data_IF_183233480425
#
_entry.id   IF_183233480425
#
_cell.length_a   1.000
_cell.length_b   1.000
_cell.length_c   1.000
_cell.angle_alpha   90.00
_cell.angle_beta   90.00
_cell.angle_gamma   90.00
#
_symmetry.space_group_name_H-M   'P 1'
#
loop_
_entity.id
_entity.type
_entity.pdbx_description
1 polymer ?
#
# COMPACT_ATOMS: atom_id res chain seq x y z
N UNK A 1 38.81 -63.26 50.66
CA UNK A 1 39.28 -61.98 51.06
C UNK A 1 38.35 -60.72 51.36
N UNK A 2 37.89 -60.23 52.02
CA UNK A 2 37.34 -58.95 52.25
C UNK A 2 36.04 -58.57 51.04
N UNK A 3 35.29 -58.12 52.15
CA UNK A 3 33.67 -57.28 52.09
C UNK A 3 34.38 -55.88 50.82
N UNK A 4 32.87 -55.40 50.32
CA UNK A 4 31.69 -54.16 50.77
C UNK A 4 30.86 -54.17 49.66
N UNK A 5 29.61 -53.90 50.12
CA UNK A 5 28.96 -53.22 50.45
C UNK A 5 28.48 -51.58 49.84
N UNK A 6 27.83 -51.51 49.03
CA UNK A 6 26.76 -50.73 49.33
C UNK A 6 26.12 -50.06 48.19
N UNK A 7 24.71 -49.42 48.59
CA UNK A 7 23.63 -48.79 48.12
C UNK A 7 23.44 -48.25 47.02
N UNK A 8 22.10 -48.34 45.99
CA UNK A 8 21.43 -47.27 45.94
C UNK A 8 22.09 -46.22 44.99
N UNK A 9 20.85 -46.64 43.55
CA UNK A 9 20.06 -45.31 43.49
C UNK A 9 19.03 -45.96 41.72
N UNK A 10 17.78 -45.93 42.43
CA UNK A 10 17.08 -45.54 41.30
C UNK A 10 16.72 -44.40 40.84
N UNK A 11 16.77 -44.28 39.85
CA UNK A 11 16.97 -42.51 38.94
C UNK A 11 15.95 -42.53 38.29
N UNK A 12 14.18 -42.05 38.98
CA UNK A 12 13.37 -41.50 39.04
C UNK A 12 13.42 -40.74 37.81
N UNK A 13 13.13 -41.10 36.70
CA UNK A 13 12.64 -39.99 35.29
C UNK A 13 11.81 -39.47 35.58
N UNK A 14 11.69 -38.28 35.99
CA UNK A 14 10.49 -37.20 36.48
C UNK A 14 10.17 -36.62 35.08
N UNK A 15 8.87 -36.70 34.08
CA UNK A 15 9.16 -36.14 33.17
C UNK A 15 8.38 -34.89 33.01
N UNK A 16 8.61 -33.48 32.73
CA UNK A 16 8.23 -32.19 32.58
C UNK A 16 7.29 -31.81 31.60
N UNK A 17 6.16 -31.93 31.68
CA UNK A 17 5.21 -31.25 30.05
C UNK A 17 5.64 -29.92 29.60
N UNK A 18 6.40 -30.35 28.56
CA UNK A 18 6.47 -28.57 27.99
C UNK A 18 5.44 -28.05 27.91
N UNK A 19 4.53 -27.39 28.83
CA UNK A 19 3.78 -25.93 28.13
C UNK A 19 4.15 -25.36 27.28
N UNK A 20 3.44 -25.11 25.65
CA UNK A 20 3.77 -24.31 25.05
C UNK A 20 2.95 -23.50 25.10
N UNK A 21 3.33 -22.55 25.92
CA UNK A 21 2.55 -20.91 25.46
C UNK A 21 3.24 -20.65 24.36
N UNK A 22 1.44 -20.42 23.33
CA UNK A 22 1.69 -20.11 22.18
C UNK A 22 0.98 -18.50 22.73
N UNK A 23 1.88 -17.75 22.44
CA UNK A 23 1.65 -16.18 22.59
C UNK A 23 1.11 -15.63 20.97
N UNK A 24 -0.33 -15.72 20.96
CA UNK A 24 -0.51 -14.83 19.92
C UNK A 24 -0.58 -13.45 20.19
N UNK A 25 0.52 -13.13 19.43
CA UNK A 25 0.77 -11.19 19.41
C UNK A 25 -0.37 -11.12 18.00
N UNK A 26 -1.49 -10.35 18.81
CA UNK A 26 -2.76 -9.54 17.86
C UNK A 26 -2.41 -8.65 17.76
N UNK A 27 -0.86 -8.55 17.11
CA UNK A 27 -0.54 -7.33 15.84
C UNK A 27 -2.28 -6.88 15.35
N UNK A 28 -2.80 -5.81 15.98
CA UNK A 28 -3.32 -4.83 15.65
C UNK A 28 -2.62 -4.30 14.22
N UNK A 29 -2.36 -4.71 13.76
CA UNK A 29 -1.64 -3.62 12.49
C UNK A 29 -2.44 -2.60 12.21
N UNK A 30 -2.19 -1.64 12.31
CA UNK A 30 -2.97 -0.08 11.36
C UNK A 30 -3.16 -0.90 10.07
N UNK A 31 -4.23 -0.72 9.49
CA UNK A 31 -4.75 -0.91 8.05
C UNK A 31 -3.27 -0.73 7.11
N UNK A 32 -2.48 -1.93 7.17
CA UNK A 32 -1.45 -1.57 6.68
C UNK A 32 -1.26 -1.43 5.00
N UNK A 33 -1.56 -0.44 4.00
CA UNK A 33 -1.21 -0.66 2.68
C UNK A 33 -0.03 -1.55 2.11
N UNK A 34 0.87 -1.71 3.04
CA UNK A 34 2.09 -2.12 2.86
C UNK A 34 2.25 -3.96 2.56
N UNK A 35 1.09 -4.41 3.46
CA UNK A 35 1.06 -5.56 3.20
C UNK A 35 -0.36 -6.01 2.11
N UNK A 36 -0.54 -5.83 1.41
CA UNK A 36 -1.26 -6.54 0.08
C UNK A 36 -0.39 -7.47 -0.71
N UNK A 37 -1.38 -8.77 -0.82
CA UNK A 37 -0.27 -9.61 -1.51
C UNK A 37 -0.63 -9.01 -3.24
N UNK A 38 0.44 -9.38 -4.27
CA UNK A 38 0.49 -8.46 -5.22
C UNK A 38 -0.91 -8.72 -6.19
N UNK A 39 -1.63 -7.57 -7.23
CA UNK A 39 -2.81 -7.78 -8.07
C UNK A 39 -3.60 -6.97 -7.27
N UNK A 40 -4.02 -5.89 -8.47
CA UNK A 40 -5.46 -5.64 -7.58
C UNK A 40 -5.73 -5.09 -6.44
N UNK A 41 -5.30 -5.41 -5.59
CA UNK A 41 -5.26 -5.46 -3.89
C UNK A 41 -5.49 -4.34 -3.22
N UNK A 42 -4.72 -3.11 -3.99
CA UNK A 42 -4.51 -1.58 -3.38
C UNK A 42 -5.48 -0.96 -2.98
N UNK A 43 -6.43 -0.60 -3.77
CA UNK A 43 -7.87 0.35 -3.49
C UNK A 43 -8.91 -0.49 -2.82
N UNK A 44 -9.26 -0.52 -1.86
CA UNK A 44 -10.62 -0.71 -0.94
C UNK A 44 -11.83 0.33 -1.81
N UNK A 45 -12.49 -0.73 -2.20
CA UNK A 45 -13.86 0.04 -3.04
C UNK A 45 -14.80 -0.08 -2.53
N UNK A 46 -16.37 0.85 -2.60
CA UNK A 46 -17.82 0.32 -1.86
C UNK A 46 -18.68 0.59 -3.29
N UNK A 47 -19.65 -0.16 -3.19
CA UNK A 47 -21.04 -0.14 -4.62
C UNK A 47 -21.35 0.73 -3.72
N UNK A 48 -21.79 1.89 -5.35
CA UNK A 48 -22.74 2.89 -5.32
C UNK A 48 -24.20 2.23 -6.32
N UNK A 49 -25.14 1.97 -5.50
CA UNK A 49 -26.12 1.01 -5.87
C UNK A 49 -27.52 1.59 -6.16
N UNK A 50 -27.69 3.35 -6.21
CA UNK A 50 -28.86 4.14 -6.62
C UNK A 50 -28.87 4.42 -8.01
N UNK A 51 -29.05 3.24 -9.20
CA UNK A 51 -29.20 3.62 -10.42
C UNK A 51 -30.56 4.07 -10.53
N UNK A 52 -30.38 5.07 -11.45
CA UNK A 52 -31.37 5.84 -11.75
C UNK A 52 -31.51 7.17 -11.17
N UNK A 53 -31.09 7.76 -10.35
CA UNK A 53 -30.69 8.75 -9.63
C UNK A 53 -30.80 10.13 -10.55
N UNK A 54 -32.06 11.23 -9.90
CA UNK A 54 -32.47 11.68 -10.74
C UNK A 54 -30.84 12.88 -10.61
N UNK A 55 -30.84 14.17 -12.12
CA UNK A 55 -29.48 14.49 -12.12
C UNK A 55 -29.81 15.77 -11.03
N UNK A 56 -28.84 16.98 -10.83
CA UNK A 56 -29.20 17.99 -9.61
C UNK A 56 -29.39 19.35 -10.55
N UNK A 57 -29.78 20.11 -9.77
CA UNK A 57 -30.32 21.42 -10.88
C UNK A 57 -29.37 21.78 -12.33
N UNK A 58 -28.53 21.67 -12.21
CA UNK A 58 -27.55 21.74 -13.66
C UNK A 58 -27.55 20.57 -14.14
N UNK A 59 -28.56 20.10 -14.51
CA UNK A 59 -29.17 18.74 -15.49
C UNK A 59 -27.90 17.65 -15.42
N UNK A 60 -26.72 17.52 -14.64
CA UNK A 60 -25.58 16.29 -14.60
C UNK A 60 -25.65 15.47 -13.74
N UNK A 61 -24.99 14.54 -13.48
CA UNK A 61 -25.18 13.48 -12.16
C UNK A 61 -26.09 12.23 -12.32
N UNK A 62 -26.94 12.67 -13.50
CA UNK A 62 -27.37 10.84 -13.45
C UNK A 62 -26.76 9.53 -13.33
N UNK A 63 -27.23 8.93 -12.85
CA UNK A 63 -26.03 7.33 -13.28
C UNK A 63 -26.77 6.13 -13.11
N UNK A 64 -27.36 5.80 -14.38
CA UNK A 64 -28.20 4.57 -15.06
C UNK A 64 -27.60 3.31 -14.30
N UNK A 65 -26.22 2.60 -13.91
CA UNK A 65 -26.46 1.67 -13.48
C UNK A 65 -25.28 1.51 -12.37
N UNK A 66 -24.87 0.25 -11.45
CA UNK A 66 -24.22 0.65 -10.07
C UNK A 66 -23.11 0.37 -10.44
N UNK A 67 -22.09 0.87 -9.59
CA UNK A 67 -20.67 1.07 -10.24
C UNK A 67 -19.89 0.97 -8.57
N UNK A 68 -18.42 0.74 -8.87
CA UNK A 68 -17.53 0.53 -7.21
C UNK A 68 -16.92 2.34 -7.31
N UNK A 69 -16.88 3.33 -6.59
CA UNK A 69 -15.78 4.15 -6.09
C UNK A 69 -14.82 3.60 -4.73
N UNK A 70 -14.02 4.30 -5.05
CA UNK A 70 -13.01 4.33 -3.80
C UNK A 70 -13.38 4.59 -2.55
N UNK A 71 -13.43 3.94 -1.32
CA UNK A 71 -13.56 3.88 -0.34
C UNK A 71 -12.82 5.51 0.15
N UNK A 72 -11.77 5.34 0.22
CA UNK A 72 -10.90 6.15 0.72
C UNK A 72 -9.88 6.74 -0.59
N UNK A 73 -9.48 8.13 -0.42
CA UNK A 73 -8.37 8.70 -1.54
C UNK A 73 -6.92 7.63 -1.62
N UNK A 74 -6.27 8.09 -2.71
CA UNK A 74 -5.52 7.22 -3.43
C UNK A 74 -4.07 7.89 -2.43
N UNK A 75 -3.25 6.80 -1.85
CA UNK A 75 -2.33 7.06 -0.31
C UNK A 75 -0.74 7.70 -0.68
N UNK A 76 0.09 7.97 -0.49
CA UNK A 76 1.12 8.14 -0.90
C UNK A 76 1.42 6.86 -1.43
N UNK A 77 1.66 6.01 -0.62
CA UNK A 77 2.49 4.48 -0.98
C UNK A 77 1.85 3.99 -2.10
N UNK A 78 0.51 3.81 -2.23
CA UNK A 78 0.31 3.80 -3.93
C UNK A 78 0.46 4.10 -5.08
N UNK A 79 0.77 5.56 -4.68
CA UNK A 79 0.90 6.17 -5.73
C UNK A 79 3.11 6.32 -5.85
N UNK A 80 3.47 6.09 -5.00
CA UNK A 80 4.90 5.35 -5.14
C UNK A 80 5.15 4.19 -5.52
N UNK A 81 4.07 3.19 -5.65
CA UNK A 81 4.12 2.11 -6.17
C UNK A 81 3.91 1.98 -7.92
N UNK A 82 3.01 2.82 -7.87
CA UNK A 82 2.96 3.43 -9.84
C UNK A 82 4.35 4.13 -10.13
N UNK A 83 4.75 5.20 -9.29
CA UNK A 83 5.46 5.63 -9.80
C UNK A 83 7.09 4.85 -10.14
N UNK A 84 7.41 3.99 -9.02
CA UNK A 84 8.52 3.17 -9.26
C UNK A 84 8.27 1.95 -10.28
N UNK A 85 6.64 1.69 -10.79
CA UNK A 85 6.57 0.96 -11.70
C UNK A 85 7.02 1.94 -12.99
N UNK A 86 6.92 3.11 -13.06
CA UNK A 86 5.94 3.59 -14.57
C UNK A 86 7.06 4.90 -14.50
N UNK A 87 7.53 5.06 -14.12
CA UNK A 87 8.65 6.59 -13.79
C UNK A 87 10.19 6.46 -13.63
N UNK A 88 10.25 5.54 -13.53
CA UNK A 88 12.12 5.54 -13.80
C UNK A 88 12.43 5.97 -14.70
N UNK A 89 12.17 5.88 -15.45
CA UNK A 89 12.60 6.81 -17.20
C UNK A 89 11.46 7.61 -17.80
N UNK A 90 10.73 8.65 -17.16
CA UNK A 90 9.85 9.83 -17.28
C UNK A 90 10.59 10.07 -17.83
N UNK A 91 10.58 10.28 -19.42
CA UNK A 91 10.72 11.05 -20.69
C UNK A 91 9.96 11.77 -20.90
N UNK A 92 8.04 11.33 -20.87
CA UNK A 92 7.36 12.27 -20.94
C UNK A 92 7.11 13.27 -19.57
N UNK A 93 7.78 12.61 -18.49
CA UNK A 93 8.44 13.85 -17.40
C UNK A 93 7.45 14.46 -16.20
N UNK A 94 6.10 14.02 -16.56
CA UNK A 94 4.89 14.49 -15.95
C UNK A 94 4.11 13.59 -14.60
N UNK A 95 5.08 12.29 -14.28
CA UNK A 95 4.01 11.54 -13.27
C UNK A 95 4.51 11.87 -11.86
N UNK A 96 5.45 12.53 -11.35
CA UNK A 96 6.01 13.12 -10.57
C UNK A 96 6.40 14.59 -10.40
N UNK A 97 5.80 15.34 -9.65
CA UNK A 97 5.83 16.43 -9.41
C UNK A 97 7.08 16.83 -8.29
N UNK A 98 7.92 18.40 -8.50
CA UNK A 98 8.73 18.93 -7.51
C UNK A 98 7.95 19.32 -6.15
N UNK A 99 7.00 19.30 -6.48
CA UNK A 99 5.76 19.53 -5.19
C UNK A 99 5.50 18.85 -4.41
N UNK A 100 5.36 17.67 -4.90
CA UNK A 100 5.16 16.23 -4.09
C UNK A 100 6.63 16.09 -3.05
N UNK A 101 7.45 16.76 -3.42
CA UNK A 101 8.36 17.18 -1.81
C UNK A 101 8.58 18.15 -0.96
N UNK A 102 8.63 18.44 0.17
CA UNK A 102 8.85 19.30 1.31
C UNK A 102 9.84 19.68 1.04
N UNK A 103 11.21 19.00 0.79
CA UNK A 103 12.35 19.88 0.31
C UNK A 103 12.44 20.19 -1.13
N UNK A 104 11.68 20.35 -2.62
CA UNK A 104 12.30 21.72 -3.47
C UNK A 104 11.00 22.45 -3.81
N UNK A 105 9.99 22.56 -2.57
CA UNK A 105 9.13 23.43 -2.40
C UNK A 105 8.61 24.20 -1.60
N UNK A 106 8.33 25.33 -1.46
CA UNK A 106 7.94 26.52 -0.30
C UNK A 106 7.09 25.91 0.50
N UNK A 107 6.43 26.79 1.68
CA UNK A 107 5.21 26.18 2.74
C UNK A 107 4.23 25.86 2.15
N UNK A 108 3.83 24.62 2.88
CA UNK A 108 2.56 24.13 2.30
C UNK A 108 2.41 22.39 2.87
N UNK A 109 1.32 21.79 2.79
CA UNK A 109 1.23 20.46 2.95
C UNK A 109 1.05 19.16 1.57
N UNK A 110 2.47 18.46 1.53
CA UNK A 110 2.72 17.90 0.96
C UNK A 110 2.43 16.55 1.08
N UNK A 111 2.11 15.26 -0.03
CA UNK A 111 2.26 13.92 0.46
C UNK A 111 4.13 13.77 0.52
N UNK A 112 4.97 14.70 0.46
CA UNK A 112 6.45 13.89 1.00
C UNK A 112 7.01 12.75 0.45
N UNK A 113 6.03 12.45 -1.27
CA UNK A 113 7.11 11.44 -2.33
C UNK A 113 8.17 12.24 -2.66
N UNK A 114 9.63 11.88 -1.88
CA UNK A 114 10.76 12.06 -2.72
C UNK A 114 11.26 11.31 -3.98
N UNK A 115 11.90 11.59 -4.57
CA UNK A 115 12.76 11.08 -5.47
C UNK A 115 14.22 11.02 -5.69
N UNK A 116 14.89 10.09 -6.26
CA UNK A 116 16.47 9.90 -6.03
C UNK A 116 16.61 9.13 -7.09
N UNK A 117 18.34 9.07 -7.24
CA UNK A 117 18.58 8.82 -8.62
C UNK A 117 18.62 10.06 -9.66
N UNK A 118 19.54 9.46 -10.87
CA UNK A 118 19.90 9.65 -11.96
C UNK A 118 18.59 9.51 -13.10
N UNK A 119 18.75 10.63 -14.13
CA UNK A 119 17.75 10.50 -15.31
C UNK A 119 17.76 9.38 -16.01
N UNK A 120 16.60 8.34 -16.01
CA UNK A 120 16.26 6.71 -16.47
C UNK A 120 16.17 5.73 -15.59
N UNK A 121 16.96 5.91 -14.02
CA UNK A 121 17.14 5.62 -13.22
C UNK A 121 16.50 5.88 -11.78
N UNK A 122 15.34 6.56 -12.05
CA UNK A 122 14.78 7.08 -10.75
C UNK A 122 13.84 5.97 -10.14
N UNK A 123 14.12 6.30 -8.66
CA UNK A 123 13.38 5.53 -7.50
C UNK A 123 12.74 6.88 -6.52
N UNK A 124 11.77 6.19 -6.01
CA UNK A 124 10.50 7.01 -5.35
C UNK A 124 10.20 6.22 -3.89
N UNK A 125 9.86 7.34 -2.98
CA UNK A 125 9.90 6.82 -1.45
C UNK A 125 9.10 7.92 -0.77
N UNK A 126 8.20 7.58 0.44
CA UNK A 126 7.36 7.97 1.45
C UNK A 126 8.21 7.68 2.49
N UNK A 127 8.18 8.66 3.47
CA UNK A 127 8.34 8.21 4.70
C UNK A 127 6.84 6.79 5.58
N UNK A 128 7.11 5.96 6.26
CA UNK A 128 5.80 5.19 6.52
C UNK A 128 5.16 6.11 7.20
N UNK A 129 5.11 6.80 8.34
CA UNK A 129 4.70 7.93 9.09
C UNK A 129 3.42 8.94 8.12
N UNK A 130 4.03 9.00 6.82
CA UNK A 130 3.15 9.56 5.88
C UNK A 130 2.24 9.27 4.80
N UNK A 131 2.92 7.60 4.88
CA UNK A 131 2.27 6.79 3.70
C UNK A 131 0.99 6.67 2.56
N UNK A 132 -0.08 6.82 4.27
CA UNK A 132 -1.37 6.37 4.53
C UNK A 132 -1.92 8.15 4.26
N UNK A 133 -1.00 9.13 3.92
CA UNK A 133 -1.98 10.06 3.61
C UNK A 133 -2.21 10.20 2.25
N UNK A 134 -3.05 10.97 1.83
CA UNK A 134 -3.99 11.04 0.09
C UNK A 134 -2.37 11.67 -0.32
N UNK A 135 -2.50 11.58 -1.43
CA UNK A 135 -1.69 11.92 -2.75
C UNK A 135 -1.70 13.15 -2.97
N UNK A 136 -1.08 14.14 -3.20
CA UNK A 136 -1.48 15.71 -3.93
C UNK A 136 -0.49 15.72 -4.89
N UNK A 137 -0.87 17.43 -5.20
CA UNK A 137 0.62 17.55 -6.37
C UNK A 137 0.16 16.85 -7.84
N UNK A 138 -0.79 16.41 -7.67
CA UNK A 138 -1.40 15.08 -9.28
C UNK A 138 -2.25 15.80 -10.21
N UNK A 139 -1.93 15.92 -11.52
CA UNK A 139 -2.68 15.94 -11.93
C UNK A 139 -4.01 15.29 -12.62
N UNK A 140 -4.92 15.85 -13.57
CA UNK A 140 -5.71 14.97 -14.05
C UNK A 140 -5.28 13.38 -14.96
N UNK A 141 -4.28 14.12 -15.68
CA UNK A 141 -3.58 13.17 -16.99
C UNK A 141 -2.93 12.12 -16.03
N UNK A 142 -1.96 12.52 -14.86
CA UNK A 142 -1.42 11.37 -14.37
C UNK A 142 -2.69 10.56 -13.64
N UNK A 143 -3.49 11.18 -12.90
CA UNK A 143 -4.47 10.59 -12.41
C UNK A 143 -5.40 9.35 -13.11
N UNK A 144 -5.46 9.64 -14.51
CA UNK A 144 -5.89 8.96 -15.41
C UNK A 144 -5.07 7.59 -15.88
N UNK A 145 -3.47 8.15 -16.03
CA UNK A 145 -2.37 7.00 -16.05
C UNK A 145 -2.36 6.46 -14.89
N UNK A 146 -2.96 6.66 -13.61
CA UNK A 146 -2.78 5.81 -12.90
C UNK A 146 -4.51 4.69 -12.75
N UNK A 147 -5.02 5.43 -13.34
CA UNK A 147 -6.37 4.40 -13.04
C UNK A 147 -5.88 3.39 -14.21
N UNK A 148 -5.03 3.75 -15.15
CA UNK A 148 -5.39 2.77 -16.63
C UNK A 148 -4.30 1.79 -16.18
N UNK A 149 -3.26 2.04 -15.01
CA UNK A 149 -2.03 1.39 -14.94
C UNK A 149 -2.52 0.71 -13.98
N UNK A 150 -4.08 0.38 -12.87
CA UNK A 150 -4.19 -0.32 -11.62
C UNK A 150 -5.14 -1.30 -12.73
N UNK A 151 -6.25 -0.88 -13.51
CA UNK A 151 -6.82 -1.77 -14.73
C UNK A 151 -5.96 -2.73 -15.50
N UNK A 152 -5.36 -2.08 -16.05
CA UNK A 152 -4.36 -3.34 -16.64
C UNK A 152 -3.58 -3.92 -15.87
N UNK A 153 -4.08 -4.61 -14.69
CA UNK A 153 -3.13 -5.53 -13.58
C UNK A 153 -1.68 -5.13 -12.69
N UNK A 154 -1.52 -3.50 -12.81
CA UNK A 154 -0.48 -2.66 -12.43
C UNK A 154 1.11 -3.44 -12.65
N UNK A 155 2.07 -2.75 -12.10
CA UNK A 155 3.05 -3.69 -12.38
C UNK A 155 3.86 -2.66 -13.59
N UNK A 156 4.16 -3.55 -14.64
CA UNK A 156 4.19 -3.37 -15.91
C UNK A 156 3.04 -3.27 -16.83
N UNK A 157 1.89 -3.27 -16.26
CA UNK A 157 0.67 -2.51 -17.04
C UNK A 157 1.01 -1.11 -17.51
N UNK A 158 0.40 -1.50 -18.62
CA UNK A 158 -0.25 -0.15 -19.56
C UNK A 158 -0.61 1.67 -18.91
N UNK A 159 -0.17 2.30 -19.26
CA UNK A 159 -0.92 3.91 -18.49
C UNK A 159 -1.87 4.59 -19.32
N UNK A 160 -1.79 4.39 -21.02
CA UNK A 160 -2.74 5.03 -22.09
C UNK A 160 -4.04 4.47 -22.20
N UNK A 161 -4.07 2.88 -22.24
CA UNK A 161 -5.00 2.60 -22.31
C UNK A 161 -6.08 1.60 -21.33
N UNK A 162 -7.54 1.69 -21.01
CA UNK A 162 -8.15 0.90 -20.35
C UNK A 162 -9.25 0.49 -20.80
#
# INVERSE_FOLDING_TARGET
MRRRSNHMNKAATLSLPAMLVVLSVVHALPADVFQMPAGLKSLETVVVGDPGNPPDDTGFGAVAYPYRIGKYEVTAAQYVEFLNAKAKSDPDGNLWNNDMDTTHSGPGPRCDIRREGDLGSYTYRVAPELANRPVNFVSFWDACRFCNWLHNGQGNGDTEEG
#
